data_IF_970743494972
#
_entry.id   IF_970743494972
#
_cell.length_a   1.000
_cell.length_b   1.000
_cell.length_c   1.000
_cell.angle_alpha   90.00
_cell.angle_beta   90.00
_cell.angle_gamma   90.00
#
_symmetry.space_group_name_H-M   'P 1'
#
loop_
_entity.id
_entity.type
_entity.pdbx_description
1 polymer ?
#
# COMPACT_ATOMS: atom_id res chain seq x y z
N UNK A 1 1.35 12.13 16.46
CA UNK A 1 1.39 12.78 14.97
C UNK A 1 1.52 12.01 13.93
N UNK A 2 0.61 12.59 12.77
CA UNK A 2 0.63 11.86 11.78
C UNK A 2 2.00 12.63 10.82
N UNK A 3 2.51 11.38 10.55
CA UNK A 3 3.72 11.50 9.21
C UNK A 3 3.72 10.73 8.27
N UNK A 4 4.47 11.55 7.33
CA UNK A 4 4.38 9.73 5.78
C UNK A 4 5.87 9.93 5.79
N UNK A 5 6.16 8.06 5.44
CA UNK A 5 7.89 8.35 5.21
C UNK A 5 7.55 7.06 4.42
N UNK A 6 8.59 6.83 3.38
CA UNK A 6 8.78 5.64 2.26
C UNK A 6 9.16 4.66 2.69
N UNK A 7 8.83 3.55 2.66
CA UNK A 7 9.00 2.34 2.99
C UNK A 7 8.82 1.40 2.07
N UNK A 8 9.49 0.47 1.96
CA UNK A 8 9.80 -0.56 0.71
C UNK A 8 8.66 -1.57 0.82
N UNK A 9 8.01 -1.84 0.01
CA UNK A 9 6.76 -2.39 -0.69
C UNK A 9 7.03 -4.02 0.06
N UNK A 10 8.09 -4.50 -0.40
CA UNK A 10 8.19 -5.60 0.55
C UNK A 10 8.09 -5.65 1.68
N UNK A 11 8.83 -4.82 2.35
CA UNK A 11 8.96 -4.98 3.33
C UNK A 11 7.50 -4.87 4.76
N UNK A 12 6.44 -3.95 4.14
CA UNK A 12 5.34 -4.10 4.46
C UNK A 12 4.12 -5.64 5.12
N UNK A 13 3.85 -5.22 5.74
CA UNK A 13 3.04 -6.95 6.79
C UNK A 13 1.42 -6.30 6.38
N UNK A 14 0.70 -7.06 5.99
CA UNK A 14 -0.86 -7.26 5.58
C UNK A 14 -1.05 -7.43 7.01
N UNK A 15 -2.66 -6.84 6.53
CA UNK A 15 -2.99 -7.14 8.10
C UNK A 15 -3.90 -9.06 7.87
N UNK A 16 -4.23 -9.71 8.99
CA UNK A 16 -3.84 -11.02 9.06
C UNK A 16 -5.89 -11.42 8.09
N UNK A 17 -6.56 -10.40 8.42
CA UNK A 17 -7.69 -11.04 7.36
C UNK A 17 -7.85 -9.26 6.62
N UNK A 18 -8.14 -9.69 5.54
CA UNK A 18 -8.34 -8.94 3.96
C UNK A 18 -10.02 -8.84 4.33
N UNK A 19 -11.05 -8.69 4.27
CA UNK A 19 -12.42 -9.37 3.95
C UNK A 19 -12.89 -8.98 2.85
N UNK A 20 -12.48 -8.05 2.16
CA UNK A 20 -13.23 -7.51 0.86
C UNK A 20 -11.58 -8.34 -0.50
N UNK A 21 -12.32 -8.83 -1.46
CA UNK A 21 -11.36 -8.31 -2.89
C UNK A 21 -11.67 -7.26 -3.32
N UNK A 22 -10.37 -6.78 -3.85
CA UNK A 22 -10.30 -5.29 -4.45
C UNK A 22 -10.63 -5.32 -5.86
N UNK A 23 -10.81 -4.55 -6.54
CA UNK A 23 -11.04 -4.61 -8.11
C UNK A 23 -9.79 -3.66 -8.73
N UNK A 24 -8.66 -4.74 -8.60
CA UNK A 24 -7.50 -4.52 -8.98
C UNK A 24 -7.45 -3.57 -10.38
N UNK A 25 -8.68 -3.96 -11.44
CA UNK A 25 -8.09 -2.78 -12.73
C UNK A 25 -8.59 -1.86 -13.00
N UNK A 26 -10.05 -1.30 -11.55
CA UNK A 26 -9.70 0.09 -11.65
C UNK A 26 -8.97 0.94 -10.85
N UNK A 27 -8.17 0.19 -9.82
CA UNK A 27 -7.21 0.81 -8.94
C UNK A 27 -5.61 1.20 -9.95
N UNK A 28 -5.52 0.00 -10.64
CA UNK A 28 -4.58 -0.20 -12.19
C UNK A 28 -5.02 1.32 -13.25
N UNK A 29 -5.29 1.47 -13.16
CA UNK A 29 -6.00 2.56 -14.26
C UNK A 29 -5.76 3.38 -13.33
N UNK A 30 -6.59 3.82 -12.04
CA UNK A 30 -6.73 5.46 -11.79
C UNK A 30 -4.49 5.66 -11.29
N UNK A 31 -4.22 4.46 -10.82
CA UNK A 31 -2.57 4.97 -10.59
C UNK A 31 -2.18 5.00 -12.03
N UNK A 32 -2.40 4.43 -12.87
CA UNK A 32 -1.56 4.86 -14.21
C UNK A 32 -1.94 5.88 -14.81
N UNK A 33 -3.09 6.68 -14.51
CA UNK A 33 -3.26 7.98 -15.24
C UNK A 33 -2.74 9.19 -14.03
N UNK A 34 -3.12 8.86 -13.06
CA UNK A 34 -3.22 10.25 -11.58
C UNK A 34 -1.45 9.79 -10.52
N UNK A 35 -1.24 8.40 -10.97
CA UNK A 35 0.01 8.32 -10.13
C UNK A 35 -0.74 7.63 -8.57
N UNK A 36 0.28 7.75 -7.90
CA UNK A 36 -0.14 6.79 -6.13
C UNK A 36 -0.35 8.06 -5.75
N UNK A 37 -1.28 8.52 -5.13
CA UNK A 37 -2.19 9.85 -4.84
C UNK A 37 -2.30 9.61 -3.45
N UNK A 38 -2.82 8.41 -2.59
CA UNK A 38 -3.50 7.83 -1.82
C UNK A 38 -2.39 7.00 -1.07
N UNK A 39 -1.59 7.19 0.26
CA UNK A 39 -0.70 6.56 1.14
C UNK A 39 -1.47 6.03 1.55
N UNK A 40 -0.64 4.59 1.99
CA UNK A 40 -1.31 3.60 2.60
C UNK A 40 -0.82 3.44 4.22
N UNK A 41 -1.74 2.94 5.06
CA UNK A 41 -1.47 3.30 6.40
C UNK A 41 -1.36 2.06 7.24
N UNK A 42 -0.19 2.36 8.04
CA UNK A 42 0.00 1.21 9.34
C UNK A 42 -0.62 1.57 10.47
N UNK A 43 -1.12 0.62 10.95
CA UNK A 43 -1.26 0.58 12.44
C UNK A 43 0.05 0.17 13.55
N UNK A 44 0.45 1.61 13.79
CA UNK A 44 1.79 1.29 14.92
C UNK A 44 1.28 0.31 16.05
N UNK A 45 0.27 0.01 16.31
CA UNK A 45 -0.38 -0.78 17.63
C UNK A 45 0.62 -2.47 16.82
N UNK A 46 0.43 -2.46 15.82
CA UNK A 46 0.50 -3.60 15.78
C UNK A 46 1.80 -4.18 14.42
N UNK A 47 1.86 -2.63 13.54
CA UNK A 47 3.04 -2.95 13.22
C UNK A 47 2.49 -3.42 11.05
N UNK A 48 1.10 -3.40 11.34
CA UNK A 48 0.46 -4.12 9.42
C UNK A 48 -0.34 -3.44 9.20
N UNK A 49 -0.28 -3.33 7.81
CA UNK A 49 -1.15 -3.17 7.00
C UNK A 49 -3.10 -2.22 8.06
N UNK A 50 -3.13 -1.23 7.75
CA UNK A 50 -4.43 -0.44 8.13
C UNK A 50 -5.21 -0.61 6.99
N UNK A 51 -4.53 0.00 6.09
CA UNK A 51 -5.76 0.42 4.90
C UNK A 51 -4.65 0.70 3.66
N UNK A 52 -5.43 0.29 2.60
CA UNK A 52 -4.70 0.29 1.67
C UNK A 52 -4.13 -1.09 0.47
N UNK A 53 -5.08 -1.88 0.93
CA UNK A 53 -4.10 -3.45 0.76
C UNK A 53 -4.65 -3.28 -0.75
N UNK A 54 -6.15 -3.22 -1.05
CA UNK A 54 -6.32 -3.08 -2.89
C UNK A 54 -4.45 -2.20 -3.87
N UNK A 55 -4.54 -1.10 -2.98
CA UNK A 55 -3.49 -0.32 -3.37
C UNK A 55 -1.82 -0.44 -3.73
N UNK A 56 -1.43 -1.72 -2.37
CA UNK A 56 -0.49 -2.40 -2.42
C UNK A 56 -0.42 -3.64 -3.15
N UNK A 57 -1.40 -4.83 -3.24
CA UNK A 57 -1.91 -5.52 -4.38
C UNK A 57 -1.19 -5.11 -5.40
N UNK A 58 -1.94 -4.08 -6.31
CA UNK A 58 -1.98 -3.23 -7.52
C UNK A 58 -0.52 -3.14 -7.67
N UNK A 59 0.60 -2.40 -6.81
CA UNK A 59 1.63 -1.80 -6.94
C UNK A 59 2.93 -3.15 -6.99
N UNK A 60 2.20 -4.13 -6.21
CA UNK A 60 3.17 -5.61 -6.42
C UNK A 60 3.23 -6.14 -7.86
N UNK A 61 1.50 -6.37 -8.51
CA UNK A 61 1.24 -6.94 -9.51
C UNK A 61 2.35 -5.72 -10.70
N UNK A 62 2.07 -4.41 -10.65
CA UNK A 62 2.51 -4.09 -11.84
C UNK A 62 4.01 -4.13 -11.97
N UNK A 63 4.91 -3.85 -10.55
CA UNK A 63 5.95 -4.63 -10.65
C UNK A 63 6.52 -6.07 -10.82
N UNK A 64 5.86 -6.66 -10.66
CA UNK A 64 5.86 -8.07 -11.19
C UNK A 64 5.86 -8.14 -12.37
N UNK A 65 5.12 -7.53 -13.32
CA UNK A 65 4.96 -7.44 -14.49
C UNK A 65 5.98 -6.86 -15.20
N UNK A 66 6.87 -6.01 -14.63
CA UNK A 66 7.52 -5.16 -15.11
C UNK A 66 7.35 -3.88 -16.06
N UNK A 67 6.22 -3.42 -15.14
CA UNK A 67 5.63 -2.01 -15.33
C UNK A 67 6.51 -0.93 -14.82
N UNK A 68 6.69 0.27 -15.08
CA UNK A 68 6.85 1.63 -14.99
C UNK A 68 6.38 1.83 -13.77
N UNK A 69 7.02 2.49 -12.65
CA UNK A 69 6.66 3.15 -11.17
C UNK A 69 5.50 3.98 -11.67
N UNK A 70 4.02 3.90 -10.87
CA UNK A 70 3.59 5.43 -10.77
C UNK A 70 4.25 6.47 -10.06
N UNK A 71 3.90 7.51 -10.39
CA UNK A 71 4.46 8.89 -10.05
C UNK A 71 4.01 8.55 -8.37
N UNK A 72 5.19 9.15 -7.32
CA UNK A 72 5.42 9.08 -6.22
C UNK A 72 5.66 7.97 -5.69
N UNK A 73 5.85 6.91 -6.43
CA UNK A 73 6.66 5.65 -6.00
C UNK A 73 7.90 5.62 -6.16
N UNK A 74 8.68 5.83 -5.17
CA UNK A 74 10.42 5.81 -5.82
C UNK A 74 10.94 4.67 -5.88
N UNK A 75 11.61 4.46 -6.88
CA UNK A 75 12.74 3.23 -7.36
C UNK A 75 14.04 3.33 -6.64
N UNK A 76 14.49 2.53 -6.00
CA UNK A 76 15.90 2.13 -5.84
C UNK A 76 16.12 0.88 -6.39
N UNK A 77 17.48 0.71 -7.54
CA UNK A 77 17.90 0.34 -8.08
C UNK A 77 19.18 -0.70 -7.35
N UNK A 78 19.38 -1.73 -6.91
CA UNK A 78 20.85 -2.18 -7.17
C UNK A 78 21.39 -2.97 -8.28
N UNK A 79 22.61 -2.70 -8.39
CA UNK A 79 22.64 -2.71 -9.75
C UNK A 79 23.76 -4.01 -9.58
N UNK A 80 24.25 -4.84 -8.18
CA UNK A 80 25.04 -6.15 -8.10
C UNK A 80 24.95 -6.70 -9.09
N UNK A 81 25.13 -8.23 -9.29
CA UNK A 81 25.02 -9.46 -9.72
C UNK A 81 23.73 -9.23 -11.16
N UNK A 82 22.67 -8.65 -10.85
CA UNK A 82 21.80 -8.65 -11.19
C UNK A 82 20.79 -6.98 -10.83
N UNK A 83 19.97 -6.55 -11.85
CA UNK A 83 19.38 -5.36 -11.36
C UNK A 83 18.15 -5.73 -11.35
N UNK A 84 18.22 -5.00 -9.55
CA UNK A 84 16.88 -5.00 -9.53
C UNK A 84 15.99 -3.75 -8.73
N UNK A 85 14.91 -4.24 -9.50
CA UNK A 85 14.17 -2.27 -8.90
C UNK A 85 13.43 -3.04 -7.09
N UNK A 86 13.49 -1.87 -6.24
CA UNK A 86 13.08 -1.77 -5.03
C UNK A 86 12.10 -0.53 -5.03
N UNK A 87 11.32 -1.08 -4.81
CA UNK A 87 9.84 0.38 -5.26
C UNK A 87 9.63 0.96 -3.16
N UNK A 88 9.17 2.50 -3.11
CA UNK A 88 9.33 2.77 -1.97
C UNK A 88 7.78 3.38 -2.36
N UNK A 89 6.85 2.58 -1.57
CA UNK A 89 5.71 3.57 -1.32
C UNK A 89 5.73 4.44 -0.40
N UNK A 90 4.79 6.05 -0.02
CA UNK A 90 4.50 6.41 0.98
C UNK A 90 3.49 6.18 1.87
N UNK A 91 4.16 5.81 3.37
CA UNK A 91 2.93 5.55 4.45
C UNK A 91 3.18 5.96 4.92
N UNK A 92 1.55 6.21 5.59
CA UNK A 92 0.88 7.48 6.49
C UNK A 92 1.51 6.69 8.14
N UNK A 93 2.07 7.02 8.94
CA UNK A 93 2.05 6.86 10.50
C UNK A 93 1.42 7.81 11.17
N UNK A 94 1.20 7.18 12.72
CA UNK A 94 0.65 8.28 13.35
C UNK A 94 -0.87 7.53 14.08
N UNK A 95 -1.19 6.45 13.45
CA UNK A 95 -2.77 5.83 13.37
C UNK A 95 -2.17 4.73 14.56
N UNK A 96 -2.80 4.57 15.30
CA UNK A 96 -2.92 3.53 16.46
C UNK A 96 -3.92 3.02 16.95
N UNK A 97 -5.11 1.68 16.48
CA UNK A 97 -5.67 1.07 17.13
C UNK A 97 -5.47 -0.16 17.58
N UNK A 98 -5.54 -0.19 18.79
CA UNK A 98 -5.19 -1.39 19.63
C UNK A 98 -6.38 -2.29 19.75
N UNK A 99 -7.11 -2.31 19.66
CA UNK A 99 -8.68 -3.18 19.79
C UNK A 99 -8.63 -3.73 18.21
N UNK A 100 -8.96 -5.22 18.15
CA UNK A 100 -8.95 -5.91 16.79
C UNK A 100 -9.98 -5.56 16.27
N UNK A 101 -10.91 -5.37 16.87
CA UNK A 101 -12.64 -5.44 16.28
C UNK A 101 -12.67 -3.92 15.41
N UNK A 102 -12.10 -2.45 16.56
CA UNK A 102 -11.73 -1.70 15.81
C UNK A 102 -10.87 -1.84 14.82
N UNK A 103 -10.06 -2.09 14.25
CA UNK A 103 -9.15 -2.49 13.00
C UNK A 103 -9.83 -2.86 12.27
N UNK A 104 -10.82 -4.23 12.73
CA UNK A 104 -11.36 -4.71 11.72
C UNK A 104 -12.28 -3.64 11.12
N UNK A 105 -12.88 -2.87 11.79
CA UNK A 105 -14.12 -1.72 11.13
C UNK A 105 -13.59 -1.10 10.52
N UNK A 106 -12.25 -0.27 11.16
CA UNK A 106 -11.58 0.65 9.97
C UNK A 106 -11.06 0.10 8.63
N UNK A 107 -10.70 -1.31 8.72
CA UNK A 107 -10.26 -1.76 7.38
C UNK A 107 -11.94 -1.60 6.14
N UNK A 108 -12.82 -2.39 6.70
CA UNK A 108 -14.00 -2.17 6.27
C UNK A 108 -14.50 -1.13 5.44
N UNK A 109 -14.80 -0.06 6.47
CA UNK A 109 -14.92 1.29 6.57
C UNK A 109 -13.74 2.30 5.18
N UNK A 110 -12.54 1.70 5.08
CA UNK A 110 -11.71 1.63 4.22
C UNK A 110 -12.28 1.39 2.87
N UNK A 111 -12.31 0.43 2.59
CA UNK A 111 -12.22 -0.73 1.74
C UNK A 111 -13.68 0.54 1.10
N UNK A 112 -14.38 0.21 1.49
CA UNK A 112 -15.83 1.35 0.92
C UNK A 112 -15.54 2.09 0.42
N UNK A 113 -14.72 2.89 1.56
CA UNK A 113 -14.57 4.49 1.21
C UNK A 113 -13.42 4.83 -0.21
N UNK A 114 -12.77 4.13 -0.23
CA UNK A 114 -11.71 3.68 -1.69
C UNK A 114 -11.97 3.27 -2.80
N UNK A 115 -13.28 2.05 -2.65
CA UNK A 115 -13.47 1.68 -3.72
C UNK A 115 -14.95 2.50 -4.58
N UNK A 116 -15.41 3.21 -4.09
CA UNK A 116 -16.18 4.55 -4.70
C UNK A 116 -16.36 4.94 -6.26
#
# INVERSE_FOLDING_TARGET
>A
MISIKYENLDDIIQADTNPKDHDLGVLYQSMKRFGFTNPIIINESTGKLLAGHGRLQTLKMMRDNGEKAPDRIEVELDTGDETIEYWHVPVLYGVSIDNLAEAQAYLIADNRLTEL
#
